data_IF_691309760374
#
_entry.id   IF_691309760374
#
_cell.length_a   1.000
_cell.length_b   1.000
_cell.length_c   1.000
_cell.angle_alpha   90.00
_cell.angle_beta   90.00
_cell.angle_gamma   90.00
#
_symmetry.space_group_name_H-M   'P 1'
#
loop_
_entity.id
_entity.type
_entity.pdbx_description
1 polymer ?
#
# COMPACT_ATOMS: atom_id res chain seq x y z
N UNK A 1 12.44 19.81 -7.26
CA UNK A 1 11.78 19.91 -8.76
C UNK A 1 11.61 18.65 -8.52
N UNK A 2 12.23 17.46 -8.30
CA UNK A 2 11.94 16.43 -8.19
C UNK A 2 10.75 15.83 -7.13
N UNK A 3 10.50 16.75 -6.08
CA UNK A 3 9.34 16.07 -4.89
C UNK A 3 8.53 16.22 -5.59
N UNK A 4 8.02 17.38 -6.37
CA UNK A 4 6.76 17.72 -6.73
C UNK A 4 6.17 16.53 -7.86
N UNK A 5 7.14 15.84 -8.45
CA UNK A 5 7.17 15.14 -9.64
C UNK A 5 6.71 14.27 -9.37
N UNK A 6 7.65 13.44 -8.56
CA UNK A 6 7.28 11.94 -7.44
C UNK A 6 6.13 11.91 -7.01
N UNK A 7 5.78 13.21 -6.74
CA UNK A 7 3.83 13.28 -5.55
C UNK A 7 3.10 13.20 -6.48
N UNK A 8 3.51 14.02 -7.65
CA UNK A 8 2.34 14.19 -9.24
C UNK A 8 2.73 12.30 -9.36
N UNK A 9 3.75 12.00 -9.53
CA UNK A 9 3.64 10.00 -10.24
C UNK A 9 2.23 9.46 -9.12
N UNK A 10 2.76 9.88 -7.65
CA UNK A 10 1.40 8.85 -7.06
C UNK A 10 0.00 9.38 -7.36
N UNK A 11 -0.08 10.32 -7.32
CA UNK A 11 -1.30 11.05 -6.54
C UNK A 11 -2.39 12.19 -7.82
N UNK A 12 -1.73 11.88 -8.91
CA UNK A 12 -1.87 13.07 -10.05
C UNK A 12 -2.77 12.04 -11.44
N UNK A 13 -3.99 12.56 -11.96
CA UNK A 13 -4.33 12.44 -12.77
C UNK A 13 -3.52 11.63 -14.25
N UNK A 14 -2.18 11.84 -14.15
CA UNK A 14 -1.30 11.57 -15.01
C UNK A 14 0.27 10.46 -14.25
N UNK A 15 -0.36 10.12 -13.22
CA UNK A 15 0.08 9.41 -12.40
C UNK A 15 -0.55 8.16 -12.29
N UNK A 16 -0.28 7.19 -10.56
CA UNK A 16 -1.57 5.91 -10.18
C UNK A 16 -2.47 6.51 -9.47
N UNK A 17 -3.05 7.82 -9.78
CA UNK A 17 -4.38 8.30 -8.80
C UNK A 17 -4.53 7.51 -6.88
N UNK A 18 -3.32 7.27 -6.75
CA UNK A 18 -3.70 7.18 -5.37
C UNK A 18 -5.11 7.89 -4.49
N UNK A 19 -5.47 7.37 -3.87
CA UNK A 19 -6.53 8.06 -2.94
C UNK A 19 -6.68 7.51 -1.60
N UNK A 20 -5.90 6.87 -1.23
CA UNK A 20 -5.13 6.73 0.21
C UNK A 20 -3.98 7.02 0.78
N UNK A 21 -3.53 7.33 1.93
CA UNK A 21 -2.46 7.59 2.81
C UNK A 21 -2.39 7.55 3.95
N UNK A 22 -1.63 7.02 4.50
CA UNK A 22 -0.99 6.36 5.74
C UNK A 22 -0.72 8.01 6.86
N UNK A 23 -0.75 8.27 7.46
CA UNK A 23 -0.35 9.12 8.53
C UNK A 23 -0.04 9.01 10.02
N UNK A 24 1.17 7.92 9.94
CA UNK A 24 1.28 7.73 11.85
C UNK A 24 1.18 9.14 12.86
N UNK A 25 0.73 8.88 14.02
CA UNK A 25 0.55 9.55 15.24
C UNK A 25 1.89 9.43 16.02
N UNK A 26 2.67 10.39 16.14
CA UNK A 26 4.13 10.47 16.43
C UNK A 26 4.86 10.12 15.97
N UNK A 27 5.77 9.10 16.20
CA UNK A 27 7.41 8.43 15.38
C UNK A 27 6.98 7.35 15.24
N UNK A 28 7.88 6.77 14.11
CA UNK A 28 7.64 5.39 13.64
C UNK A 28 8.91 4.56 13.67
N UNK A 29 9.25 3.62 13.53
CA UNK A 29 10.57 2.76 12.95
C UNK A 29 11.10 3.32 11.81
N UNK A 30 10.34 4.40 10.76
CA UNK A 30 10.84 5.01 9.96
C UNK A 30 10.94 6.49 10.20
N UNK A 31 11.41 7.26 11.57
CA UNK A 31 11.39 8.44 11.82
C UNK A 31 13.00 8.32 12.08
N UNK A 32 13.77 9.62 12.31
CA UNK A 32 14.87 9.89 12.33
C UNK A 32 15.45 9.61 13.90
N UNK A 33 14.37 9.46 14.75
CA UNK A 33 14.32 9.43 16.27
C UNK A 33 12.94 8.85 16.87
N UNK A 34 13.02 8.36 17.74
CA UNK A 34 11.72 7.96 18.29
C UNK A 34 10.85 9.37 19.21
N UNK A 35 10.08 9.48 19.04
CA UNK A 35 8.70 10.81 19.99
C UNK A 35 7.16 10.54 19.75
N UNK A 36 6.72 10.92 20.72
CA UNK A 36 5.21 10.70 20.82
C UNK A 36 5.12 12.39 20.97
N UNK A 37 3.23 12.57 21.44
CA UNK A 37 3.47 14.08 21.60
C UNK A 37 3.38 14.44 23.05
N UNK A 38 3.42 13.51 24.22
CA UNK A 38 2.81 13.93 25.34
C UNK A 38 4.42 12.79 25.67
N UNK A 39 5.41 12.96 25.77
CA UNK A 39 6.45 12.31 26.86
C UNK A 39 6.73 13.13 27.83
N UNK A 40 6.57 13.81 28.20
CA UNK A 40 6.82 14.89 29.65
C UNK A 40 5.43 15.49 29.84
N UNK A 41 5.02 15.45 31.40
CA UNK A 41 5.54 14.52 32.21
C UNK A 41 5.44 13.17 32.14
N UNK A 42 6.31 11.90 32.77
CA UNK A 42 5.98 10.75 32.61
C UNK A 42 4.50 10.68 33.44
N UNK A 43 3.85 9.74 32.63
CA UNK A 43 3.06 9.37 33.64
C UNK A 43 1.45 10.10 33.23
N UNK A 44 1.42 11.46 32.24
CA UNK A 44 0.61 12.21 32.31
C UNK A 44 -0.78 11.71 31.66
N UNK A 45 -1.40 11.30 32.29
CA UNK A 45 -2.70 11.06 31.98
C UNK A 45 -3.95 11.91 31.60
N UNK A 46 -3.22 13.58 31.80
CA UNK A 46 -4.18 14.74 31.81
C UNK A 46 -4.06 15.31 30.21
N UNK A 47 -3.04 14.55 29.50
CA UNK A 47 -2.26 15.17 28.20
C UNK A 47 -1.87 16.36 28.63
N UNK A 48 -1.57 16.87 29.79
CA UNK A 48 -1.43 18.35 29.52
C UNK A 48 -0.53 19.10 28.94
N UNK A 49 0.82 18.06 28.44
CA UNK A 49 1.41 19.07 27.78
C UNK A 49 1.52 18.30 25.81
N UNK A 50 0.44 17.92 26.23
CA UNK A 50 0.40 16.85 24.48
C UNK A 50 -0.09 17.94 23.08
N UNK A 51 1.38 18.14 22.34
CA UNK A 51 1.70 18.65 21.35
C UNK A 51 2.51 18.36 20.34
N UNK A 52 1.84 18.74 19.17
CA UNK A 52 2.75 17.98 17.63
C UNK A 52 3.81 18.54 17.59
N UNK A 53 4.63 17.96 17.21
CA UNK A 53 6.25 17.98 16.87
C UNK A 53 6.44 18.94 15.25
N UNK A 54 8.08 19.47 15.45
CA UNK A 54 8.40 19.54 14.37
C UNK A 54 8.44 19.21 13.02
N UNK A 55 8.27 17.51 13.04
CA UNK A 55 7.88 16.68 11.86
C UNK A 55 6.50 16.99 11.36
N UNK A 56 5.41 17.13 12.07
CA UNK A 56 3.86 17.26 11.68
C UNK A 56 4.23 18.18 10.85
N UNK A 57 4.62 19.18 11.59
CA UNK A 57 4.43 20.91 11.01
C UNK A 57 5.14 20.89 9.59
N UNK A 58 6.01 20.20 9.46
CA UNK A 58 7.42 20.50 8.48
C UNK A 58 7.44 19.29 7.37
N UNK A 59 6.79 18.13 7.73
CA UNK A 59 7.21 16.70 6.74
C UNK A 59 5.68 16.25 6.57
N UNK A 60 4.58 15.91 7.51
CA UNK A 60 3.27 16.09 6.97
C UNK A 60 2.85 16.86 6.40
N UNK A 61 3.07 17.65 5.63
CA UNK A 61 2.54 18.75 5.26
C UNK A 61 2.18 17.98 3.61
N UNK A 62 0.87 17.23 3.60
CA UNK A 62 0.75 17.04 2.08
C UNK A 62 -0.03 18.38 1.64
N UNK A 63 0.49 19.32 0.68
CA UNK A 63 -0.57 20.38 0.29
C UNK A 63 -1.57 19.98 -0.72
N UNK A 64 -2.45 19.52 -0.64
CA UNK A 64 -3.57 18.82 -0.70
C UNK A 64 -4.41 19.64 -2.00
N UNK A 65 -3.12 19.69 -2.87
CA UNK A 65 -3.90 19.77 -4.31
C UNK A 65 -4.97 19.05 -4.59
N UNK A 66 -5.21 17.25 -4.29
CA UNK A 66 -5.94 16.72 -4.56
C UNK A 66 -7.00 16.38 -3.80
N UNK A 67 -8.48 16.08 -4.48
CA UNK A 67 -10.12 16.23 -3.66
C UNK A 67 -9.47 14.86 -3.74
N UNK A 68 -10.31 14.30 -2.39
CA UNK A 68 -10.53 12.77 -1.79
C UNK A 68 -9.56 12.15 -1.59
N UNK A 69 -8.48 12.35 -0.79
CA UNK A 69 -7.23 11.64 -0.43
C UNK A 69 -7.87 10.91 1.40
N UNK A 70 -8.29 9.65 1.50
CA UNK A 70 -8.84 8.80 2.78
C UNK A 70 -7.01 8.77 3.71
N UNK A 71 -7.41 9.60 4.79
CA UNK A 71 -6.19 9.34 5.88
C UNK A 71 -6.59 8.25 6.48
N UNK A 72 -5.77 7.16 6.92
CA UNK A 72 -5.47 6.48 7.96
C UNK A 72 -4.63 6.50 9.00
N UNK A 73 -4.73 6.65 9.57
CA UNK A 73 -3.42 6.25 10.97
C UNK A 73 -3.34 5.17 11.67
N UNK A 74 -1.90 5.05 12.27
CA UNK A 74 -1.34 3.98 13.07
C UNK A 74 -0.66 4.58 14.43
N UNK A 75 -0.76 4.19 15.25
CA UNK A 75 0.05 4.39 16.58
C UNK A 75 1.23 3.69 16.39
N UNK A 76 2.21 3.85 16.79
CA UNK A 76 3.40 3.44 17.43
C UNK A 76 3.57 3.86 18.72
N UNK A 77 3.88 3.18 20.19
CA UNK A 77 3.97 3.20 21.21
C UNK A 77 5.24 3.88 21.61
N UNK A 78 6.15 4.61 21.62
CA UNK A 78 7.14 4.71 21.89
C UNK A 78 7.89 3.46 23.13
N UNK A 79 8.93 3.22 22.24
CA UNK A 79 9.61 1.60 23.31
C UNK A 79 10.02 3.11 24.45
N UNK A 80 10.09 2.46 26.22
CA UNK A 80 10.47 3.10 27.68
C UNK A 80 11.84 3.32 27.09
N UNK A 81 12.17 4.68 27.24
CA UNK A 81 13.60 5.31 27.44
C UNK A 81 13.80 4.41 28.82
N UNK A 82 14.76 3.48 29.14
CA UNK A 82 15.04 3.31 30.68
C UNK A 82 14.75 1.47 30.93
N UNK A 83 14.56 0.83 30.25
CA UNK A 83 14.16 -0.48 31.11
C UNK A 83 15.49 -1.33 30.34
N UNK A 84 16.45 -2.22 30.87
CA UNK A 84 17.18 -2.97 30.32
C UNK A 84 16.88 -3.81 29.68
N UNK A 85 17.14 -4.05 28.21
CA UNK A 85 17.35 -5.15 27.18
C UNK A 85 17.16 -6.24 27.49
N UNK A 86 16.17 -7.02 27.87
CA UNK A 86 15.80 -8.26 27.61
C UNK A 86 15.97 -8.56 27.06
N UNK A 87 16.87 -9.81 26.42
CA UNK A 87 16.80 -10.44 24.78
C UNK A 87 15.75 -11.65 25.35
N UNK A 88 14.80 -11.87 23.84
CA UNK A 88 13.63 -12.54 23.79
C UNK A 88 12.37 -12.03 24.14
N UNK A 89 11.95 -10.91 22.89
CA UNK A 89 10.73 -10.36 22.17
C UNK A 89 10.98 -9.74 21.28
N UNK A 90 10.27 -10.35 19.85
CA UNK A 90 9.77 -9.55 18.84
C UNK A 90 9.16 -8.46 19.50
N UNK A 91 9.98 -6.76 19.43
CA UNK A 91 9.58 -5.98 19.83
C UNK A 91 8.35 -5.49 18.76
N UNK A 92 7.67 -6.11 17.91
CA UNK A 92 6.78 -5.43 17.20
C UNK A 92 5.96 -5.41 18.05
N UNK A 93 5.65 -3.75 18.02
CA UNK A 93 4.69 -2.92 18.45
C UNK A 93 3.15 -3.66 18.78
N UNK A 94 2.98 -4.29 19.96
CA UNK A 94 1.76 -4.88 20.52
C UNK A 94 0.89 -3.78 19.71
N UNK A 95 0.26 -4.25 18.66
CA UNK A 95 -1.63 -4.15 18.93
C UNK A 95 -2.07 -3.35 19.71
N UNK A 96 -2.24 -2.16 20.03
CA UNK A 96 -3.14 -1.72 21.21
C UNK A 96 -4.88 -1.87 20.65
N UNK A 97 -5.38 -3.07 20.78
CA UNK A 97 -6.50 -3.35 20.50
C UNK A 97 -7.67 -2.14 21.39
N UNK A 98 -8.58 -1.62 20.64
CA UNK A 98 -9.52 -0.66 21.35
C UNK A 98 -10.38 -1.28 22.26
N UNK A 99 -9.87 -1.42 23.59
CA UNK A 99 -10.56 -1.20 25.02
C UNK A 99 -11.16 -0.28 25.38
N UNK A 100 -10.59 0.82 25.54
CA UNK A 100 -11.23 2.15 25.82
C UNK A 100 -11.71 3.37 24.61
N UNK A 101 -11.62 3.40 22.93
CA UNK A 101 -12.52 3.97 22.74
C UNK A 101 -13.64 4.13 23.08
N UNK A 102 -14.34 5.70 23.54
CA UNK A 102 -15.39 5.77 23.87
C UNK A 102 -16.92 4.92 23.20
N UNK A 103 -17.71 5.02 24.11
CA UNK A 103 -19.25 3.90 23.75
C UNK A 103 -19.71 3.56 22.67
N UNK A 104 -19.99 2.95 21.59
CA UNK A 104 -20.16 2.35 20.47
C UNK A 104 -21.53 2.57 20.54
N UNK A 105 -22.22 3.43 19.68
CA UNK A 105 -23.05 3.44 19.07
C UNK A 105 -23.81 2.20 17.96
N UNK A 106 -24.57 2.09 18.29
CA UNK A 106 -25.09 0.57 17.86
C UNK A 106 -25.21 0.21 16.06
N UNK A 107 -24.67 0.84 15.68
CA UNK A 107 -25.04 1.01 13.99
C UNK A 107 -23.94 0.97 12.69
N UNK A 108 -22.63 0.10 13.89
CA UNK A 108 -21.27 0.22 13.06
C UNK A 108 -21.41 -0.86 12.67
N UNK A 109 -21.36 -1.27 11.07
CA UNK A 109 -20.88 -2.18 11.18
C UNK A 109 -19.21 -2.34 10.95
N UNK A 110 -18.51 -3.38 11.26
CA UNK A 110 -17.23 -3.88 11.12
C UNK A 110 -16.70 -3.25 10.33
N UNK A 111 -15.53 -1.86 10.17
CA UNK A 111 -14.96 -1.68 8.79
C UNK A 111 -14.14 -2.95 8.34
N UNK A 112 -14.35 -2.80 7.11
CA UNK A 112 -13.91 -3.56 5.91
C UNK A 112 -12.50 -3.49 6.21
N UNK A 113 -11.89 -4.99 5.98
CA UNK A 113 -10.17 -4.86 6.40
C UNK A 113 -9.14 -3.81 5.24
N UNK A 114 -8.54 -3.75 6.09
CA UNK A 114 -7.46 -2.68 4.38
C UNK A 114 -5.94 -3.65 4.66
N UNK A 115 -5.16 -3.99 3.96
CA UNK A 115 -3.84 -4.71 4.21
C UNK A 115 -3.17 -3.50 3.84
N UNK A 116 -1.66 -3.96 4.92
CA UNK A 116 -0.40 -3.47 4.62
C UNK A 116 0.81 -4.03 4.35
N UNK A 117 1.77 -4.05 3.28
CA UNK A 117 2.47 -4.65 2.98
C UNK A 117 4.06 -3.53 3.31
N UNK A 118 5.34 -4.20 3.58
CA UNK A 118 6.24 -3.86 3.04
C UNK A 118 7.65 -4.94 2.70
N UNK A 119 8.46 -5.16 1.39
CA UNK A 119 8.91 -5.62 1.12
C UNK A 119 10.49 -5.81 1.34
N UNK A 120 10.67 -6.57 1.54
CA UNK A 120 12.52 -6.85 1.99
C UNK A 120 12.45 -6.86 3.47
N UNK A 121 11.18 -7.23 4.58
CA UNK A 121 11.37 -7.66 6.22
C UNK A 121 11.49 -8.97 6.47
N UNK A 122 11.58 -9.85 5.07
CA UNK A 122 12.20 -11.08 5.84
C UNK A 122 13.64 -11.50 5.80
N UNK A 123 14.21 -12.43 7.17
CA UNK A 123 15.09 -12.32 7.26
C UNK A 123 16.14 -13.12 5.92
N UNK A 124 15.40 -13.55 5.18
CA UNK A 124 16.06 -14.39 4.49
C UNK A 124 16.99 -14.14 2.74
N UNK A 125 16.09 -12.19 2.56
CA UNK A 125 16.60 -11.57 1.07
C UNK A 125 17.66 -11.18 1.62
N UNK A 126 18.59 -11.23 1.08
CA UNK A 126 20.18 -10.68 1.04
C UNK A 126 20.44 -9.41 0.61
N UNK A 127 19.36 -8.91 0.06
CA UNK A 127 19.36 -7.00 0.39
C UNK A 127 17.88 -6.51 0.58
N UNK A 128 17.99 -5.56 1.42
CA UNK A 128 16.90 -4.78 2.08
C UNK A 128 15.87 -3.98 0.46
N UNK A 129 16.84 -3.37 -0.32
CA UNK A 129 16.65 -2.75 -1.25
C UNK A 129 17.04 -3.82 -2.40
N UNK A 130 16.56 -4.21 -3.66
CA UNK A 130 16.26 -4.79 -4.62
C UNK A 130 15.79 -3.61 -6.36
N UNK A 131 16.95 -3.09 -6.47
CA UNK A 131 16.74 -2.20 -7.25
C UNK A 131 16.22 -3.20 -9.02
N UNK A 132 15.05 -2.89 -9.22
CA UNK A 132 14.23 -3.49 -10.30
C UNK A 132 13.95 -4.85 -10.43
N UNK A 133 13.71 -5.25 -9.16
CA UNK A 133 12.76 -6.62 -8.65
C UNK A 133 11.69 -6.43 -8.95
N UNK A 134 11.46 -7.55 -10.73
CA UNK A 134 10.31 -8.16 -10.69
C UNK A 134 9.57 -9.34 -10.13
N UNK A 135 10.45 -9.77 -8.78
CA UNK A 135 10.48 -10.52 -7.65
C UNK A 135 9.32 -9.72 -6.91
N UNK A 136 9.71 -8.74 -6.53
CA UNK A 136 9.05 -8.17 -5.99
C UNK A 136 7.75 -7.28 -6.46
N UNK A 137 7.60 -6.88 -7.68
CA UNK A 137 6.12 -6.90 -8.28
C UNK A 137 5.78 -7.72 -8.66
N UNK A 138 5.89 -8.96 -8.84
CA UNK A 138 5.02 -10.06 -8.80
C UNK A 138 4.35 -10.46 -7.18
N UNK A 139 4.95 -9.93 -6.14
CA UNK A 139 4.51 -10.54 -4.63
C UNK A 139 3.50 -8.97 -4.63
N UNK A 140 3.48 -8.31 -4.60
CA UNK A 140 2.42 -6.85 -4.87
C UNK A 140 1.31 -7.57 -5.75
N UNK A 141 1.93 -7.57 -7.09
CA UNK A 141 0.45 -8.21 -7.83
C UNK A 141 0.19 -9.45 -7.49
N UNK A 142 0.32 -10.46 -6.90
CA UNK A 142 -0.39 -11.96 -6.15
C UNK A 142 -0.81 -11.15 -5.12
N UNK A 143 -0.30 -10.46 -4.03
CA UNK A 143 -1.06 -10.63 -2.38
C UNK A 143 -1.99 -9.66 -2.80
N UNK A 144 -1.99 -8.36 -3.58
CA UNK A 144 -3.19 -7.75 -3.73
C UNK A 144 -4.40 -8.39 -4.73
N UNK A 145 -4.11 -9.00 -5.29
CA UNK A 145 -5.24 -9.88 -6.11
C UNK A 145 -5.76 -10.97 -5.18
N UNK A 146 -4.84 -11.77 -4.20
CA UNK A 146 -5.37 -12.61 -3.54
C UNK A 146 -6.54 -12.04 -2.10
N UNK A 147 -5.94 -11.19 -1.89
CA UNK A 147 -6.20 -10.09 -0.66
C UNK A 147 -7.60 -9.73 -1.08
N UNK A 148 -7.85 -8.91 -2.55
CA UNK A 148 -9.16 -8.46 -2.82
C UNK A 148 -9.95 -10.13 -3.08
N UNK A 149 -9.60 -11.18 -4.02
CA UNK A 149 -10.59 -11.89 -3.76
C UNK A 149 -10.75 -12.51 -2.20
N UNK A 150 -10.37 -12.14 -0.82
CA UNK A 150 -10.97 -12.89 -0.46
C UNK A 150 -11.31 -11.71 0.69
N UNK A 151 -12.27 -10.29 -0.18
CA UNK A 151 -12.81 -9.49 0.36
C UNK A 151 -12.27 -8.31 1.07
N UNK A 152 -11.25 -8.72 1.23
CA UNK A 152 -10.05 -7.24 1.40
C UNK A 152 -10.61 -5.72 0.77
N UNK A 153 -11.24 -4.31 0.99
CA UNK A 153 -11.77 -3.19 0.34
C UNK A 153 -10.60 -2.49 -0.09
N UNK A 154 -9.52 -2.52 0.66
CA UNK A 154 -8.63 -1.61 0.18
C UNK A 154 -6.70 -2.72 0.66
N UNK A 155 -5.77 -1.49 -0.25
CA UNK A 155 -4.38 -1.98 -0.05
C UNK A 155 -3.92 -1.01 -0.30
N UNK A 156 -2.81 -0.70 1.58
CA UNK A 156 -2.05 0.18 1.33
C UNK A 156 -0.25 0.26 1.51
N UNK A 157 0.14 0.51 0.24
CA UNK A 157 1.57 0.27 0.69
C UNK A 157 2.56 0.84 2.23
N UNK A 158 3.68 0.77 2.20
CA UNK A 158 4.31 1.11 3.50
C UNK A 158 5.01 2.73 3.42
N UNK A 159 6.00 2.48 3.27
CA UNK A 159 6.73 3.73 2.83
C UNK A 159 6.83 4.23 1.39
N UNK A 160 5.93 5.52 0.92
CA UNK A 160 5.96 6.46 -0.38
C UNK A 160 7.27 6.53 -1.01
N UNK A 161 8.30 6.57 -0.27
CA UNK A 161 9.48 6.24 -0.57
C UNK A 161 10.74 6.20 0.14
N UNK A 162 11.86 5.11 0.17
CA UNK A 162 12.97 5.23 0.74
C UNK A 162 14.06 6.07 0.05
N UNK A 163 15.33 5.75 0.66
CA UNK A 163 16.64 5.92 0.02
C UNK A 163 17.12 4.84 -0.54
N UNK A 164 18.46 4.62 -1.52
CA UNK A 164 18.71 3.42 -1.63
C UNK A 164 19.41 2.28 -0.39
N UNK A 165 19.50 2.45 0.70
CA UNK A 165 19.73 2.16 1.81
C UNK A 165 18.45 1.40 2.49
N UNK A 166 17.10 1.67 2.20
CA UNK A 166 16.14 1.38 2.67
C UNK A 166 16.07 2.33 3.87
N UNK A 167 15.94 3.51 3.89
CA UNK A 167 15.86 4.59 4.68
C UNK A 167 15.41 5.87 4.66
N UNK A 168 15.71 6.28 5.86
CA UNK A 168 16.21 6.51 7.20
C UNK A 168 15.26 5.51 8.35
N UNK A 169 15.47 5.16 8.74
CA UNK A 169 14.82 4.44 9.69
C UNK A 169 16.36 4.26 11.36
N UNK A 170 15.45 5.12 11.99
CA UNK A 170 16.52 5.27 13.75
C UNK A 170 16.36 3.86 14.59
N UNK A 171 15.88 2.58 13.89
CA UNK A 171 16.13 1.06 14.35
C UNK A 171 16.99 0.15 13.32
N UNK A 172 17.06 1.22 12.39
CA UNK A 172 17.74 0.39 11.12
C UNK A 172 17.03 -0.59 10.43
N UNK A 173 15.88 -0.52 10.80
CA UNK A 173 14.87 -1.35 9.97
C UNK A 173 14.73 -1.57 8.70
N UNK A 174 15.63 -1.73 7.86
CA UNK A 174 15.82 -1.56 6.11
C UNK A 174 14.84 -2.08 5.80
N UNK A 175 13.59 -1.62 4.92
CA UNK A 175 13.03 -1.91 3.66
C UNK A 175 13.23 -1.66 2.25
N UNK A 176 12.85 -2.40 1.11
CA UNK A 176 12.27 -1.41 -0.08
C UNK A 176 10.92 -0.58 -0.04
N UNK A 177 11.24 0.14 -1.35
CA UNK A 177 10.00 1.02 -1.39
C UNK A 177 9.76 1.29 -2.96
N UNK A 178 8.44 1.57 -3.86
CA UNK A 178 7.91 1.56 -5.05
C UNK A 178 8.51 2.72 -5.81
N UNK A 179 9.25 3.97 -4.93
CA UNK A 179 10.24 4.84 -5.41
C UNK A 179 11.22 4.44 -4.16
N UNK A 180 12.22 5.26 -4.94
CA UNK A 180 13.62 5.03 -4.44
C UNK A 180 14.06 6.35 -5.11
N UNK A 181 14.79 6.99 -3.88
CA UNK A 181 15.07 9.02 -4.13
C UNK A 181 16.63 8.77 -4.27
N UNK A 182 17.30 10.09 -5.01
CA UNK A 182 18.94 9.88 -5.07
C UNK A 182 18.71 11.40 -4.62
N UNK A 183 18.67 12.17 -3.46
CA UNK A 183 18.92 13.28 -3.82
C UNK A 183 20.17 14.42 -4.04
N UNK A 184 21.08 13.72 -3.88
CA UNK A 184 22.40 14.14 -4.49
C UNK A 184 22.14 14.52 -6.16
N UNK A 185 21.30 13.71 -6.33
CA UNK A 185 21.34 13.99 -8.16
C UNK A 185 20.04 14.28 -8.41
N UNK A 186 19.23 14.80 -7.34
CA UNK A 186 17.74 15.30 -7.37
C UNK A 186 17.23 14.73 -8.13
N UNK A 187 16.74 13.19 -7.94
CA UNK A 187 16.19 12.39 -9.16
C UNK A 187 15.46 11.00 -7.88
N UNK A 188 14.70 10.19 -8.66
CA UNK A 188 14.01 9.12 -8.75
C UNK A 188 13.94 8.38 -9.41
N UNK A 189 13.63 6.84 -8.83
CA UNK A 189 13.31 5.64 -9.72
C UNK A 189 11.54 5.14 -8.98
N UNK A 190 11.63 4.82 -10.32
CA UNK A 190 9.75 4.02 -10.28
C UNK A 190 10.03 2.66 -10.35
N UNK A 191 10.39 1.97 -8.96
CA UNK A 191 10.51 0.32 -9.35
C UNK A 191 9.24 -0.46 -9.84
N UNK A 192 9.86 -1.59 -10.06
CA UNK A 192 8.82 -2.73 -10.98
C UNK A 192 7.36 -2.46 -10.41
N UNK A 193 7.64 -2.68 -8.58
CA UNK A 193 6.28 -2.20 -7.56
C UNK A 193 5.40 -1.26 -7.88
N UNK A 194 5.68 -0.09 -8.49
CA UNK A 194 5.20 0.72 -8.18
C UNK A 194 4.03 0.86 -9.81
N UNK A 195 4.77 0.42 -10.89
CA UNK A 195 3.88 -0.33 -12.37
C UNK A 195 2.50 -1.28 -11.68
N UNK A 196 3.42 -1.92 -10.43
CA UNK A 196 2.28 -3.44 -10.47
C UNK A 196 1.03 -2.61 -9.78
N UNK A 197 1.60 -1.79 -8.48
CA UNK A 197 0.68 -1.00 -7.95
C UNK A 197 -0.49 0.42 -8.78
N UNK A 198 0.35 0.47 -9.66
CA UNK A 198 -0.82 0.83 -10.84
C UNK A 198 -1.67 0.14 -11.72
N UNK A 199 -1.70 -0.96 -11.85
CA UNK A 199 -2.61 -1.69 -12.74
C UNK A 199 -3.87 -2.02 -11.58
N UNK A 200 -3.79 -1.67 -10.56
CA UNK A 200 -5.16 -1.37 -9.56
C UNK A 200 -5.55 -0.25 -9.21
N UNK A 201 -4.94 0.83 -8.72
CA UNK A 201 -5.08 2.24 -7.96
C UNK A 201 -5.51 3.08 -9.25
N UNK A 202 -4.81 2.92 -10.51
CA UNK A 202 -5.23 3.49 -11.74
C UNK A 202 -6.62 3.91 -12.33
N UNK A 203 -7.49 2.23 -12.54
CA UNK A 203 -8.10 1.59 -13.06
C UNK A 203 -9.39 0.90 -12.36
N UNK A 204 -8.80 0.84 -10.95
CA UNK A 204 -10.01 0.81 -10.18
C UNK A 204 -10.51 1.86 -8.90
N UNK A 205 -11.11 2.50 -9.42
CA UNK A 205 -11.34 3.97 -8.53
C UNK A 205 -12.54 3.49 -7.23
N UNK A 206 -12.59 4.22 -6.59
CA UNK A 206 -13.05 3.91 -5.16
C UNK A 206 -14.80 3.96 -5.38
N UNK A 207 -15.16 2.76 -4.75
CA UNK A 207 -16.48 2.56 -5.00
C UNK A 207 -16.89 1.90 -6.34
N UNK A 208 -15.42 1.15 -6.59
CA UNK A 208 -15.86 -0.03 -7.75
C UNK A 208 -16.33 -1.60 -6.70
N UNK A 209 -16.84 -2.29 -7.36
CA UNK A 209 -17.19 -3.47 -6.60
C UNK A 209 -16.89 -4.49 -7.54
N UNK A 210 -15.78 -6.21 -6.69
CA UNK A 210 -15.22 -6.77 -7.05
C UNK A 210 -16.57 -7.55 -7.58
N UNK A 211 -16.33 -8.31 -8.92
CA UNK A 211 -17.23 -9.26 -9.37
C UNK A 211 -16.51 -10.78 -9.46
N UNK A 212 -17.39 -11.84 -9.47
CA UNK A 212 -16.89 -13.13 -9.24
C UNK A 212 -15.80 -13.51 -11.15
N UNK A 213 -14.69 -13.81 -10.45
CA UNK A 213 -14.22 -14.49 -12.34
C UNK A 213 -14.70 -15.84 -11.86
N UNK A 214 -14.80 -16.76 -12.73
CA UNK A 214 -14.88 -18.13 -13.10
C UNK A 214 -13.47 -18.57 -13.82
N UNK A 215 -12.57 -19.37 -13.34
CA UNK A 215 -11.80 -19.83 -14.61
C UNK A 215 -12.27 -21.40 -14.89
N UNK A 216 -12.49 -21.12 -16.42
CA UNK A 216 -12.77 -22.13 -16.99
C UNK A 216 -11.25 -23.74 -17.04
N UNK A 217 -9.72 -22.84 -17.22
CA UNK A 217 -8.84 -23.56 -17.65
C UNK A 217 -8.33 -23.78 -15.96
N UNK A 218 -7.70 -25.42 -16.95
CA UNK A 218 -6.69 -25.70 -15.44
C UNK A 218 -5.13 -24.83 -15.30
N UNK A 219 -5.46 -23.76 -15.62
CA UNK A 219 -3.71 -22.82 -15.28
C UNK A 219 -4.10 -22.26 -13.85
N UNK A 220 -4.99 -23.20 -12.29
CA UNK A 220 -5.54 -21.93 -11.63
C UNK A 220 -4.16 -21.96 -10.51
N UNK A 221 -3.02 -22.84 -10.75
CA UNK A 221 -1.66 -22.19 -10.22
C UNK A 221 -0.59 -21.02 -10.95
N UNK A 222 -0.96 -20.44 -11.99
CA UNK A 222 0.24 -19.46 -12.69
C UNK A 222 -0.60 -18.47 -13.49
N UNK A 223 -2.02 -18.39 -13.56
CA UNK A 223 -2.56 -16.72 -13.59
C UNK A 223 -3.45 -16.47 -12.32
N UNK A 224 -3.25 -15.38 -11.96
CA UNK A 224 -4.05 -14.87 -11.44
C UNK A 224 -4.61 -13.65 -11.59
N UNK A 225 -5.78 -13.60 -10.98
CA UNK A 225 -7.29 -12.48 -11.53
C UNK A 225 -7.91 -12.00 -10.49
N UNK A 226 -8.33 -10.56 -11.04
CA UNK A 226 -9.71 -10.11 -10.03
C UNK A 226 -10.45 -9.51 -10.78
N UNK A 227 -11.78 -8.96 -10.83
CA UNK A 227 -12.65 -8.10 -11.80
C UNK A 227 -13.15 -7.60 -11.15
N UNK A 228 -13.74 -6.13 -11.52
CA UNK A 228 -14.30 -5.29 -10.97
C UNK A 228 -15.56 -4.35 -11.78
N UNK A 229 -16.38 -3.88 -11.05
CA UNK A 229 -17.75 -3.09 -12.14
C UNK A 229 -16.83 -1.69 -11.87
N UNK A 230 -16.59 -0.74 -12.38
CA UNK A 230 -16.41 0.77 -11.90
C UNK A 230 -17.78 1.26 -11.84
N UNK A 231 -17.87 2.43 -10.49
CA UNK A 231 -18.99 3.50 -10.54
C UNK A 231 -19.52 3.76 -11.85
N UNK A 232 -18.53 4.43 -13.32
CA UNK A 232 -19.08 4.40 -14.14
C UNK A 232 -19.52 3.43 -15.11
N UNK A 233 -19.69 2.21 -14.62
CA UNK A 233 -20.36 1.23 -14.50
C UNK A 233 -19.64 0.11 -16.36
N UNK A 234 -17.82 0.58 -16.00
CA UNK A 234 -16.47 -0.69 -16.87
C UNK A 234 -16.66 -1.49 -16.07
N UNK A 235 -16.31 -2.47 -16.69
CA UNK A 235 -15.62 -3.82 -15.99
C UNK A 235 -14.33 -4.23 -16.25
N UNK A 236 -13.76 -3.86 -15.18
CA UNK A 236 -12.37 -3.87 -14.91
C UNK A 236 -11.27 -5.07 -15.08
N UNK A 237 -10.57 -5.70 -15.42
CA UNK A 237 -10.05 -7.29 -15.26
C UNK A 237 -8.72 -7.45 -14.94
N UNK A 238 -8.09 -7.04 -13.24
CA UNK A 238 -6.30 -7.12 -13.67
C UNK A 238 -5.79 -8.71 -13.81
N UNK A 239 -5.01 -8.95 -14.19
CA UNK A 239 -4.36 -9.90 -14.51
C UNK A 239 -3.18 -10.55 -14.76
N UNK A 240 -2.42 -10.98 -13.86
CA UNK A 240 -1.08 -11.50 -13.56
C UNK A 240 -1.01 -13.11 -14.21
N UNK A 241 0.39 -13.02 -14.92
CA UNK A 241 0.56 -14.17 -15.56
C UNK A 241 2.01 -14.67 -15.25
N UNK A 242 2.07 -15.63 -13.91
CA UNK A 242 3.70 -16.19 -13.16
C UNK A 242 3.59 -17.48 -13.95
N UNK A 243 3.36 -17.58 -15.03
CA UNK A 243 3.48 -18.93 -16.21
C UNK A 243 4.35 -18.50 -17.49
N UNK A 244 4.60 -19.38 -18.19
CA UNK A 244 4.78 -19.52 -20.04
C UNK A 244 3.73 -17.92 -20.32
N UNK A 245 4.48 -17.62 -21.27
CA UNK A 245 3.31 -16.89 -22.39
C UNK A 245 2.67 -17.63 -22.96
N UNK A 246 0.74 -17.01 -22.82
CA UNK A 246 -0.33 -17.44 -22.95
C UNK A 246 -1.18 -16.66 -23.59
N UNK A 247 -2.33 -17.41 -24.40
CA UNK A 247 -3.63 -16.25 -24.49
C UNK A 247 -4.64 -16.67 -23.83
N UNK A 248 -5.15 -15.07 -22.93
CA UNK A 248 -6.19 -15.56 -22.16
C UNK A 248 -7.22 -15.02 -22.79
N UNK A 249 -8.06 -15.96 -22.78
CA UNK A 249 -9.60 -15.25 -23.50
C UNK A 249 -10.94 -15.17 -22.50
N UNK A 250 -11.13 -13.73 -22.28
CA UNK A 250 -12.05 -13.06 -21.66
C UNK A 250 -13.54 -12.86 -21.87
N UNK A 251 -14.04 -13.30 -21.18
CA UNK A 251 -15.32 -13.92 -21.84
C UNK A 251 -16.80 -12.87 -20.29
N UNK A 252 -17.33 -11.78 -21.42
CA UNK A 252 -18.49 -11.18 -20.78
C UNK A 252 -19.19 -11.40 -21.32
N UNK A 253 -20.50 -12.36 -21.00
CA UNK A 253 -21.83 -12.37 -21.49
C UNK A 253 -21.22 -13.12 -23.23
N UNK A 254 -21.95 -12.23 -24.04
CA UNK A 254 -21.42 -12.38 -25.50
C UNK A 254 -20.34 -11.94 -26.04
N UNK A 255 -19.56 -10.89 -25.18
CA UNK A 255 -18.60 -10.31 -25.81
C UNK A 255 -17.54 -11.35 -25.16
N UNK A 256 -16.21 -11.06 -25.99
CA UNK A 256 -15.09 -12.01 -25.91
C UNK A 256 -13.94 -11.16 -26.21
N UNK A 257 -12.98 -10.79 -25.61
CA UNK A 257 -11.80 -10.35 -25.90
C UNK A 257 -10.58 -11.55 -25.34
N UNK A 258 -9.50 -11.10 -26.49
CA UNK A 258 -8.32 -12.45 -25.95
C UNK A 258 -7.42 -11.42 -25.87
N UNK A 259 -6.05 -11.94 -24.52
CA UNK A 259 -5.48 -11.09 -24.49
C UNK A 259 -4.19 -12.04 -24.22
N UNK A 260 -3.21 -11.58 -25.21
CA UNK A 260 -1.71 -11.96 -25.12
C UNK A 260 -0.96 -11.71 -23.97
N UNK A 261 -1.00 -12.49 -23.45
CA UNK A 261 0.22 -12.42 -22.03
C UNK A 261 1.88 -13.60 -22.28
N UNK A 262 2.87 -11.96 -21.92
CA UNK A 262 4.19 -12.40 -22.03
C UNK A 262 4.23 -13.15 -20.94
N UNK A 263 5.37 -14.12 -20.33
CA UNK A 263 5.75 -15.08 -19.26
C UNK A 263 6.27 -13.94 -18.44
N UNK A 264 5.76 -13.92 -16.70
CA UNK A 264 5.99 -13.10 -15.75
C UNK A 264 5.62 -11.57 -16.46
N UNK A 265 4.23 -11.32 -16.71
CA UNK A 265 3.58 -9.69 -16.95
C UNK A 265 2.44 -9.79 -16.52
N UNK A 266 1.67 -8.33 -16.16
CA UNK A 266 0.81 -7.95 -16.09
C UNK A 266 -0.07 -7.22 -17.54
N UNK A 267 -1.46 -7.47 -16.63
CA UNK A 267 -2.46 -7.19 -17.45
C UNK A 267 -3.43 -6.09 -17.04
N UNK A 268 -3.55 -4.77 -17.55
CA UNK A 268 -5.34 -4.41 -17.30
C UNK A 268 -6.09 -4.61 -18.24
N UNK A 269 -7.10 -4.78 -18.71
CA UNK A 269 -8.46 -5.09 -19.51
C UNK A 269 -9.30 -3.85 -18.80
N UNK A 270 -9.89 -2.97 -19.29
CA UNK A 270 -10.65 -2.22 -19.14
C UNK A 270 -12.27 -1.74 -20.24
N UNK A 271 -13.18 -3.08 -20.05
CA UNK A 271 -14.49 -3.35 -21.53
C UNK A 271 -15.37 -1.95 -20.59
N UNK A 272 -15.87 -0.92 -21.82
CA UNK A 272 -16.81 0.01 -21.47
C UNK A 272 -18.23 -0.86 -21.26
N UNK A 273 -18.90 -0.22 -20.85
CA UNK A 273 -20.07 -0.31 -20.52
C UNK A 273 -21.03 -1.20 -21.58
N UNK A 274 -21.12 -2.12 -20.96
CA UNK A 274 -22.22 -2.62 -22.06
C UNK A 274 -23.65 -2.01 -21.48
N UNK A 275 -23.93 -1.65 -22.37
CA UNK A 275 -25.58 -1.06 -22.72
C UNK A 275 -26.35 -2.22 -22.24
N UNK A 276 -27.19 -2.48 -21.32
CA UNK A 276 -27.74 -3.76 -20.23
C UNK A 276 -27.30 -4.73 -19.16
N UNK A 277 -27.28 -4.32 -18.12
CA UNK A 277 -27.21 -5.79 -17.47
C UNK A 277 -28.75 -5.79 -16.61
#
# INVERSE_FOLDING_TARGET
MAIGAMVCSYFSDKGLQYNMIRVPIGGTDFSTHAYAYNELPVNDTKLSNFTLTYEDFHYKKLEAEYEDIHIASQWHRPGPYNLPVSSDTDDKGGDASVEHAGPRDSDDMVPPAVDEDAPGSIPILEKHVDVGSWVRAKKYAIDIIDDINHDVVGWIDWNLCLNVQGGPSYTANHVDSPILVFPEFNAFIKQPMFYAMGHFSKFVPRGSRRIEVTQKCGWKRSLWTTAFITPQNNVVVVLYNDGKATKVNLQLGSKQAVVEMEANSMATVELPPSVNF
#
